data_IF_570221232417
#
_entry.id   IF_570221232417
#
_cell.length_a   1.000
_cell.length_b   1.000
_cell.length_c   1.000
_cell.angle_alpha   90.00
_cell.angle_beta   90.00
_cell.angle_gamma   90.00
#
_symmetry.space_group_name_H-M   'P 1'
#
loop_
_entity.id
_entity.type
_entity.pdbx_description
1 polymer ?
#
# COMPACT_ATOMS: atom_id res chain seq x y z
N UNK A 1 -8.04 17.71 3.41
CA UNK A 1 -8.21 17.22 2.17
C UNK A 1 -7.27 16.11 1.55
N UNK A 2 -7.72 15.55 0.77
CA UNK A 2 -6.96 14.59 0.11
C UNK A 2 -6.15 14.93 -1.18
N UNK A 3 -4.81 14.76 -1.41
CA UNK A 3 -4.05 14.55 -2.64
C UNK A 3 -4.65 14.38 -3.41
N UNK A 4 -4.22 15.13 -4.76
CA UNK A 4 -4.31 13.99 -6.27
C UNK A 4 -3.40 13.01 -6.24
N UNK A 5 -3.31 12.07 -5.34
CA UNK A 5 -2.56 10.59 -5.48
C UNK A 5 -3.59 9.49 -5.16
N UNK A 6 -3.55 8.63 -6.16
CA UNK A 6 -4.02 7.28 -6.05
C UNK A 6 -2.97 5.86 -5.22
N UNK A 7 -3.40 5.78 -3.75
CA UNK A 7 -2.40 4.11 -3.46
C UNK A 7 -2.96 2.97 -3.97
N UNK A 8 -2.05 2.66 -4.62
CA UNK A 8 -1.93 1.29 -5.04
C UNK A 8 -1.20 0.08 -4.00
N UNK A 9 -1.74 -1.18 -4.23
CA UNK A 9 -1.43 -1.54 -3.31
C UNK A 9 -1.32 -3.49 -4.06
N UNK A 10 -0.61 -4.68 -3.09
CA UNK A 10 -1.71 -5.80 -3.70
C UNK A 10 -0.94 -6.59 -2.19
N UNK A 11 -1.92 -7.60 -1.78
CA UNK A 11 -2.12 -8.38 -0.93
C UNK A 11 -2.59 -9.71 -1.06
N UNK A 12 -1.79 -10.97 -0.17
CA UNK A 12 -2.07 -11.95 0.04
C UNK A 12 -1.86 -12.39 1.18
N UNK A 13 -3.27 -12.61 1.76
CA UNK A 13 -3.66 -12.58 3.11
C UNK A 13 -4.80 -14.00 3.75
N UNK A 14 -3.92 -15.01 3.58
CA UNK A 14 -5.05 -16.25 3.67
C UNK A 14 -5.37 -16.69 5.16
N UNK A 15 -4.67 -15.90 5.87
CA UNK A 15 -4.97 -16.81 7.46
C UNK A 15 -5.82 -14.99 7.83
N UNK A 16 -6.28 -14.15 7.16
CA UNK A 16 -6.71 -13.10 7.54
C UNK A 16 -6.03 -12.22 8.78
N UNK A 17 -4.69 -11.75 8.89
CA UNK A 17 -3.26 -11.22 9.32
C UNK A 17 -3.89 -9.65 8.89
N UNK A 18 -3.92 -9.58 8.24
CA UNK A 18 -4.07 -7.86 7.48
C UNK A 18 -5.34 -7.75 7.87
N UNK A 19 -6.92 -8.32 7.19
CA UNK A 19 -7.97 -8.93 7.91
C UNK A 19 -8.29 -7.84 9.43
N UNK A 20 -7.43 -8.76 10.13
CA UNK A 20 -7.13 -8.15 11.39
C UNK A 20 -7.13 -6.92 11.81
N UNK A 21 -6.02 -6.28 11.29
CA UNK A 21 -5.17 -5.00 11.25
C UNK A 21 -6.25 -3.70 10.51
N UNK A 22 -7.44 -4.22 9.28
CA UNK A 22 -7.78 -3.78 8.58
C UNK A 22 -9.44 -3.26 10.06
N UNK A 23 -9.88 -4.37 10.32
CA UNK A 23 -11.06 -3.87 11.29
C UNK A 23 -10.56 -3.16 12.41
N UNK A 24 -9.36 -3.10 12.85
CA UNK A 24 -9.01 -2.15 14.23
C UNK A 24 -8.96 -0.71 13.46
N UNK A 25 -8.73 -0.43 12.15
CA UNK A 25 -8.60 0.67 11.65
C UNK A 25 -9.35 1.11 11.23
N UNK A 26 -10.12 0.52 10.35
CA UNK A 26 -11.42 1.34 9.47
C UNK A 26 -12.22 2.21 10.38
N UNK A 27 -12.47 2.08 11.47
CA UNK A 27 -13.22 2.83 12.23
C UNK A 27 -12.28 4.29 12.09
N UNK A 28 -12.76 5.81 11.50
CA UNK A 28 -11.59 6.84 11.49
C UNK A 28 -10.55 6.76 10.52
N UNK A 29 -10.68 5.75 9.81
CA UNK A 29 -9.83 5.51 9.13
C UNK A 29 -9.44 6.95 8.16
N UNK A 30 -8.73 8.23 8.08
CA UNK A 30 -8.64 9.52 6.90
C UNK A 30 -7.29 9.20 5.88
N UNK A 31 -7.73 8.90 4.86
CA UNK A 31 -6.73 8.57 3.88
C UNK A 31 -6.66 9.59 3.21
N UNK A 32 -4.75 10.44 3.15
CA UNK A 32 -4.95 11.73 2.42
C UNK A 32 -4.78 11.10 1.05
N UNK A 33 -5.19 10.15 0.21
CA UNK A 33 -5.50 9.62 -1.47
C UNK A 33 -6.68 10.10 -1.79
N UNK A 34 -6.63 10.37 -3.10
CA UNK A 34 -7.75 10.96 -3.88
C UNK A 34 -8.76 9.42 -4.19
N UNK A 35 -8.07 8.24 -3.96
CA UNK A 35 -8.86 6.81 -4.36
C UNK A 35 -7.58 5.92 -3.71
N UNK A 36 -8.07 4.44 -3.66
CA UNK A 36 -7.10 3.18 -3.27
C UNK A 36 -7.92 2.25 -4.14
N UNK A 37 -6.57 1.43 -4.44
CA UNK A 37 -6.71 0.11 -5.72
C UNK A 37 -5.83 -1.16 -5.28
N UNK A 38 -6.25 -1.74 -5.43
CA UNK A 38 -5.37 -3.18 -5.05
C UNK A 38 -5.88 -4.30 -5.65
N UNK A 39 -4.88 -5.28 -5.79
CA UNK A 39 -4.89 -6.63 -6.08
C UNK A 39 -5.00 -7.38 -4.99
N UNK A 40 -5.73 -8.71 -5.15
CA UNK A 40 -5.93 -9.40 -4.04
C UNK A 40 -5.61 -11.03 -4.48
N UNK A 41 -4.66 -11.71 -3.70
CA UNK A 41 -4.65 -13.05 -4.62
C UNK A 41 -5.62 -13.40 -4.52
N UNK A 42 -5.72 -14.97 -4.72
CA UNK A 42 -6.80 -16.02 -5.17
C UNK A 42 -7.38 -16.32 -3.41
N UNK A 43 -6.57 -16.68 -2.63
CA UNK A 43 -6.08 -17.43 -1.60
C UNK A 43 -6.38 -16.43 -0.23
N UNK A 44 -6.40 -15.47 -0.56
CA UNK A 44 -6.45 -13.93 0.24
C UNK A 44 -7.61 -14.09 0.71
N UNK A 45 -8.28 -14.25 2.18
CA UNK A 45 -9.65 -14.66 2.88
C UNK A 45 -10.52 -13.55 2.37
N UNK A 46 -11.56 -14.05 1.82
CA UNK A 46 -12.72 -13.23 1.29
C UNK A 46 -13.26 -11.89 2.55
N UNK A 47 -13.15 -12.44 3.89
CA UNK A 47 -13.33 -11.22 4.84
C UNK A 47 -12.01 -10.38 4.38
N UNK A 48 -11.15 -10.16 4.04
CA UNK A 48 -9.92 -9.18 4.22
C UNK A 48 -10.29 -8.44 2.79
N UNK A 49 -10.74 -9.02 1.86
CA UNK A 49 -11.30 -8.24 0.27
C UNK A 49 -12.60 -7.73 0.59
N UNK A 50 -13.28 -7.79 1.58
CA UNK A 50 -14.18 -7.05 1.44
C UNK A 50 -14.10 -6.35 2.55
N UNK A 51 -13.38 -6.00 3.32
CA UNK A 51 -13.22 -4.99 3.88
C UNK A 51 -12.33 -3.70 3.43
N UNK A 52 -11.10 -4.26 2.33
CA UNK A 52 -10.32 -3.52 1.32
C UNK A 52 -11.15 -2.65 0.40
N UNK A 53 -12.21 -3.17 0.05
CA UNK A 53 -13.44 -2.79 -0.76
C UNK A 53 -14.27 -1.41 -0.33
N UNK A 54 -14.47 -1.60 0.59
CA UNK A 54 -14.68 -0.20 1.60
C UNK A 54 -14.05 0.99 1.27
N UNK A 55 -12.47 0.70 1.14
CA UNK A 55 -11.97 1.45 0.86
C UNK A 55 -11.60 2.03 -0.79
N UNK A 56 -11.58 1.02 -1.23
CA UNK A 56 -12.25 1.49 -3.13
C UNK A 56 -12.00 -0.10 -3.86
N UNK A 57 -11.68 -0.01 -5.01
CA UNK A 57 -11.71 -1.38 -5.92
C UNK A 57 -10.47 -2.31 -5.36
N UNK A 58 -10.72 -3.41 -5.19
CA UNK A 58 -9.86 -4.41 -5.44
C UNK A 58 -10.45 -5.67 -5.86
N UNK A 59 -9.07 -6.07 -7.01
CA UNK A 59 -9.63 -7.04 -8.23
C UNK A 59 -8.84 -8.27 -7.36
N UNK A 60 -9.52 -9.60 -7.58
CA UNK A 60 -8.86 -10.73 -7.49
C UNK A 60 -7.98 -11.28 -8.60
N UNK A 61 -6.40 -11.05 -8.33
CA UNK A 61 -5.51 -11.97 -9.29
C UNK A 61 -5.67 -12.96 -9.28
N UNK A 62 -6.28 -13.83 -10.19
CA UNK A 62 -5.94 -15.50 -10.67
C UNK A 62 -5.21 -15.82 -11.45
N UNK A 63 -4.14 -14.85 -12.32
CA UNK A 63 -3.46 -14.89 -13.33
C UNK A 63 -1.93 -15.01 -12.98
N UNK A 64 -1.52 -15.70 -12.63
CA UNK A 64 0.17 -16.13 -12.76
C UNK A 64 0.98 -15.41 -11.77
N UNK A 65 1.95 -16.49 -11.10
CA UNK A 65 2.79 -15.90 -10.20
C UNK A 65 4.07 -15.32 -10.27
N UNK A 66 4.09 -14.88 -11.42
CA UNK A 66 5.35 -13.95 -11.59
C UNK A 66 5.49 -12.68 -11.16
N UNK A 67 6.63 -11.98 -10.55
CA UNK A 67 6.80 -11.37 -9.78
C UNK A 67 6.32 -9.94 -10.67
N UNK A 68 5.95 -9.04 -10.01
CA UNK A 68 5.29 -7.60 -10.75
C UNK A 68 3.95 -7.88 -11.56
N UNK A 69 3.55 -9.02 -12.18
CA UNK A 69 1.91 -8.92 -12.40
C UNK A 69 0.96 -7.92 -11.85
N UNK A 70 0.87 -8.50 -10.62
CA UNK A 70 -0.30 -8.46 -9.98
C UNK A 70 0.20 -6.39 -9.51
N UNK A 71 1.28 -6.37 -9.04
CA UNK A 71 1.71 -4.83 -8.70
C UNK A 71 1.05 -3.89 -10.37
N UNK A 72 1.35 -4.65 -11.34
CA UNK A 72 1.00 -4.30 -12.72
C UNK A 72 -0.23 -3.94 -13.11
N UNK A 73 -1.39 -4.69 -12.90
CA UNK A 73 -2.29 -4.68 -12.55
C UNK A 73 -3.27 -4.32 -11.53
N UNK A 74 -2.89 -4.13 -10.29
CA UNK A 74 -3.39 -2.73 -9.53
C UNK A 74 -2.93 -1.30 -10.01
N UNK A 75 -1.90 -1.32 -10.61
CA UNK A 75 -1.97 0.03 -11.21
C UNK A 75 -2.91 0.24 -13.01
N UNK A 76 -2.93 -0.60 -13.04
CA UNK A 76 -4.17 -0.46 -14.58
C UNK A 76 -4.98 -0.36 -13.66
N UNK A 77 -5.69 -0.87 -12.68
CA UNK A 77 -7.33 -0.74 -11.79
C UNK A 77 -7.45 0.88 -11.15
N UNK A 78 -6.05 0.75 -11.00
CA UNK A 78 -5.85 2.87 -10.75
C UNK A 78 -5.86 3.79 -11.56
N UNK A 79 -5.35 3.31 -12.84
CA UNK A 79 -4.98 4.12 -14.02
C UNK A 79 -6.74 4.82 -14.20
N UNK A 80 -7.46 3.66 -14.02
CA UNK A 80 -9.25 3.88 -14.62
C UNK A 80 -9.72 4.85 -13.72
N UNK A 81 -8.88 5.38 -12.96
CA UNK A 81 -9.62 5.91 -11.83
C UNK A 81 -9.33 7.32 -12.15
N UNK A 82 -9.74 8.46 -10.41
CA UNK A 82 -9.52 10.30 -11.10
C UNK A 82 -8.22 10.64 -10.86
N UNK A 83 -7.46 9.42 -10.47
CA UNK A 83 -5.89 10.36 -9.76
C UNK A 83 -4.95 10.56 -10.93
N UNK A 84 -4.26 12.07 -10.72
CA UNK A 84 -3.23 11.80 -11.38
C UNK A 84 -1.75 11.50 -11.00
N UNK A 85 -1.45 10.74 -9.86
CA UNK A 85 -0.47 10.54 -9.17
C UNK A 85 -0.91 8.98 -8.68
N UNK A 86 0.42 7.74 -9.01
CA UNK A 86 0.00 7.00 -7.99
C UNK A 86 1.48 6.70 -7.06
N UNK A 87 0.79 5.96 -5.57
CA UNK A 87 1.96 5.72 -4.53
C UNK A 87 1.61 4.15 -4.59
N UNK A 88 2.47 3.73 -5.12
CA UNK A 88 2.59 2.03 -4.77
C UNK A 88 3.44 1.68 -3.64
N UNK A 89 2.34 0.95 -2.87
CA UNK A 89 3.27 0.62 -1.44
C UNK A 89 2.54 -0.71 -0.97
N UNK A 90 3.59 -1.46 -0.56
CA UNK A 90 3.18 -3.05 0.48
C UNK A 90 2.14 -2.90 1.30
N UNK A 91 0.74 -3.46 1.51
CA UNK A 91 -0.27 -2.87 2.31
C UNK A 91 0.38 -3.26 3.52
N UNK A 92 0.94 -4.05 4.18
CA UNK A 92 1.16 -4.07 5.99
C UNK A 92 2.32 -2.86 6.13
N UNK A 93 2.60 -2.61 5.33
CA UNK A 93 3.89 -1.24 5.37
C UNK A 93 2.84 -0.14 5.28
N UNK A 94 2.41 -0.10 4.48
CA UNK A 94 1.24 1.40 4.77
C UNK A 94 0.49 1.50 5.70
N UNK A 95 0.02 0.21 6.39
CA UNK A 95 -1.52 -0.06 7.17
C UNK A 95 -0.67 0.59 8.75
N UNK A 96 0.99 -0.29 8.79
CA UNK A 96 1.65 0.28 9.80
C UNK A 96 2.08 2.06 9.95
N UNK A 97 2.10 2.04 8.74
CA UNK A 97 2.81 3.89 8.57
C UNK A 97 1.61 4.63 8.75
N UNK A 98 0.08 4.16 8.67
CA UNK A 98 -1.14 5.04 8.66
C UNK A 98 -1.27 4.75 10.04
N UNK A 99 -1.05 3.76 10.80
CA UNK A 99 -1.51 3.67 12.21
C UNK A 99 -0.16 4.62 13.17
N UNK A 100 0.90 4.40 12.70
CA UNK A 100 1.94 4.57 13.55
C UNK A 100 2.43 6.55 13.62
N UNK A 101 2.55 6.73 11.94
CA UNK A 101 2.98 8.41 11.57
C UNK A 101 2.16 8.80 10.42
N UNK A 102 1.15 8.90 10.96
CA UNK A 102 -0.02 9.48 9.90
C UNK A 102 0.22 10.63 9.03
N UNK A 103 1.01 11.94 10.57
CA UNK A 103 1.63 13.17 10.37
C UNK A 103 2.46 12.80 8.42
N UNK A 104 3.84 11.70 9.00
CA UNK A 104 4.79 11.89 7.98
C UNK A 104 4.17 10.88 6.63
N UNK A 105 3.52 9.98 6.77
CA UNK A 105 2.61 9.76 5.56
C UNK A 105 1.97 11.09 4.81
N UNK A 106 1.32 11.78 5.64
CA UNK A 106 0.63 12.95 5.19
C UNK A 106 1.61 13.78 4.47
N UNK A 107 2.77 13.93 4.92
CA UNK A 107 3.82 15.13 4.53
C UNK A 107 4.08 14.07 3.03
N UNK A 108 4.95 13.12 2.91
CA UNK A 108 5.26 12.63 2.34
C UNK A 108 4.50 12.39 0.87
N UNK A 109 2.99 11.76 0.95
CA UNK A 109 1.65 11.99 -0.03
C UNK A 109 1.86 13.31 -0.75
N UNK A 110 1.81 14.05 0.18
CA UNK A 110 1.73 15.69 -0.35
C UNK A 110 3.15 16.34 -1.62
N UNK A 111 4.19 15.74 -1.64
CA UNK A 111 5.06 15.61 -2.12
C UNK A 111 5.00 14.85 -3.42
N UNK A 112 4.32 13.97 -3.54
CA UNK A 112 4.34 13.07 -4.96
C UNK A 112 4.08 13.85 -6.27
N UNK A 113 3.05 14.62 -5.86
CA UNK A 113 2.67 15.57 -7.26
C UNK A 113 4.18 16.64 -7.45
N UNK A 114 5.01 16.80 -6.77
CA UNK A 114 5.82 17.82 -7.38
C UNK A 114 7.09 16.73 -8.27
N UNK A 115 7.02 15.42 -8.06
CA UNK A 115 7.79 15.11 -9.20
C UNK A 115 7.38 13.85 -10.11
N UNK A 116 8.23 13.32 -11.23
CA UNK A 116 7.44 12.81 -12.19
C UNK A 116 7.85 11.39 -11.58
N UNK A 117 9.08 10.75 -10.98
CA UNK A 117 8.76 10.05 -10.05
C UNK A 117 10.13 9.50 -8.77
N UNK A 118 9.15 9.40 -7.84
CA UNK A 118 9.74 9.39 -6.54
C UNK A 118 10.04 8.37 -6.12
N UNK A 119 11.42 7.46 -5.43
CA UNK A 119 11.28 6.38 -4.94
C UNK A 119 11.50 6.85 -2.96
N UNK A 120 10.93 6.12 -2.69
CA UNK A 120 10.31 6.38 -1.14
C UNK A 120 11.11 5.27 0.24
N UNK A 121 12.67 5.19 0.41
CA UNK A 121 13.49 5.30 0.98
C UNK A 121 12.72 4.83 2.52
N UNK A 122 12.75 4.06 3.59
CA UNK A 122 12.79 4.21 5.29
C UNK A 122 13.70 5.39 5.93
N UNK A 123 12.98 5.74 6.72
CA UNK A 123 14.04 6.58 7.37
C UNK A 123 14.93 5.94 8.31
N UNK A 124 15.95 6.36 9.06
CA UNK A 124 16.91 5.54 9.49
C UNK A 124 16.54 5.41 11.20
N UNK A 125 15.09 5.89 11.41
CA UNK A 125 14.65 5.42 12.65
C UNK A 125 14.37 4.05 12.28
N UNK A 126 13.32 4.04 10.80
CA UNK A 126 12.40 2.70 10.66
C UNK A 126 13.44 1.70 9.88
N UNK A 127 14.58 2.05 9.52
CA UNK A 127 15.35 1.10 9.12
C UNK A 127 16.35 0.32 10.64
N UNK A 128 16.42 0.99 11.63
CA UNK A 128 17.01 0.85 12.56
C UNK A 128 15.92 -0.88 13.22
N UNK A 129 14.58 -0.39 13.10
CA UNK A 129 13.61 -1.48 13.37
C UNK A 129 14.00 -2.70 13.01
N UNK A 130 14.48 -3.28 11.91
CA UNK A 130 14.19 -4.37 11.41
C UNK A 130 15.21 -4.99 11.71
N UNK A 131 15.40 -6.35 11.75
CA UNK A 131 16.48 -7.27 12.02
C UNK A 131 18.22 -7.29 10.79
N UNK A 132 18.82 -7.49 11.65
CA UNK A 132 20.21 -6.94 11.17
C UNK A 132 20.74 -7.77 10.00
N UNK A 133 20.11 -8.75 9.39
CA UNK A 133 20.10 -9.98 8.18
C UNK A 133 19.76 -8.62 7.36
N UNK A 134 18.30 -8.06 7.42
CA UNK A 134 17.62 -7.15 6.16
C UNK A 134 18.82 -5.82 6.16
N UNK A 135 18.89 -4.89 7.49
CA UNK A 135 19.48 -3.61 7.26
C UNK A 135 20.96 -4.66 6.83
N UNK A 136 21.62 -5.32 6.96
CA UNK A 136 23.26 -5.60 5.85
C UNK A 136 22.55 -5.87 4.78
N UNK A 137 21.92 -6.76 4.33
CA UNK A 137 22.09 -6.90 3.01
C UNK A 137 20.96 -5.50 2.39
N UNK A 138 20.29 -4.97 2.69
CA UNK A 138 19.54 -3.30 2.08
C UNK A 138 20.94 -2.06 2.23
N UNK A 139 21.81 -1.95 2.87
CA UNK A 139 22.68 -1.09 2.73
C UNK A 139 23.62 -1.78 1.91
N UNK A 140 23.77 -2.90 1.14
CA UNK A 140 24.82 -2.90 0.24
C UNK A 140 24.32 -2.68 -0.91
N UNK A 141 23.08 -2.42 -1.05
CA UNK A 141 22.29 -2.39 -2.82
C UNK A 141 21.53 -1.07 -2.78
N UNK A 142 21.46 -0.24 -1.73
CA UNK A 142 21.27 1.40 -1.86
C UNK A 142 21.86 2.19 -1.03
#
# INVERSE_FOLDING_TARGET
>A
MAFDVGLVYTVHDPEFRIGRVLKGLLPGLALPYRGVWGTASPETADETVSLLEKLGPVRRDTANRAIGVARRQALRLALDGPAGFFHYCDLDRFLHWVRTYPAELRGTVGRIPGCDYLVIGRTARAFGTHPECQRLTEAITN
#
